data_IF_567489369220
#
_entry.id   IF_567489369220
#
_cell.length_a   1.000
_cell.length_b   1.000
_cell.length_c   1.000
_cell.angle_alpha   90.00
_cell.angle_beta   90.00
_cell.angle_gamma   90.00
#
_symmetry.space_group_name_H-M   'P 1'
#
loop_
_entity.id
_entity.type
_entity.pdbx_description
1 polymer ?
#
# COMPACT_ATOMS: atom_id res chain seq x y z
N UNK A 1 1.21 13.34 -16.98
CA UNK A 1 0.62 11.77 -16.81
C UNK A 1 -0.74 12.24 -16.13
N UNK A 2 -1.86 12.30 -16.73
CA UNK A 2 -2.52 13.08 -16.22
C UNK A 2 -4.40 12.27 -16.69
N UNK A 3 -4.08 10.75 -17.23
CA UNK A 3 -4.56 10.37 -17.72
C UNK A 3 -5.82 9.55 -16.23
N UNK A 4 -7.33 9.66 -16.46
CA UNK A 4 -8.08 9.11 -15.79
C UNK A 4 -8.35 8.98 -14.27
N UNK A 5 -7.66 9.66 -13.46
CA UNK A 5 -7.81 9.34 -12.29
C UNK A 5 -9.34 9.66 -11.47
N UNK A 6 -10.33 10.11 -12.56
CA UNK A 6 -11.61 9.99 -12.50
C UNK A 6 -12.19 8.69 -12.02
N UNK A 7 -11.42 7.61 -12.96
CA UNK A 7 -12.25 6.27 -13.15
C UNK A 7 -12.01 5.62 -11.72
N UNK A 8 -11.19 5.93 -10.92
CA UNK A 8 -10.60 5.52 -10.06
C UNK A 8 -11.53 5.58 -8.55
N UNK A 9 -12.12 6.82 -8.67
CA UNK A 9 -13.03 7.68 -8.13
C UNK A 9 -14.35 6.69 -7.55
N UNK A 10 -14.40 5.74 -6.87
CA UNK A 10 -16.01 4.81 -6.39
C UNK A 10 -16.37 5.37 -5.97
N UNK A 11 -17.84 6.30 -6.54
CA UNK A 11 -19.06 6.50 -5.89
C UNK A 11 -19.84 6.28 -5.43
N UNK A 12 -19.58 5.70 -4.74
CA UNK A 12 -20.65 4.58 -3.38
C UNK A 12 -20.16 4.89 -1.92
N UNK A 13 -18.45 5.88 -1.88
CA UNK A 13 -18.17 6.08 -0.81
C UNK A 13 -17.05 5.10 -0.22
N UNK A 14 -17.66 3.67 -0.70
CA UNK A 14 -16.44 2.82 -0.48
C UNK A 14 -14.88 2.82 -1.21
N UNK A 15 -14.37 3.64 -0.93
CA UNK A 15 -12.57 4.03 -1.45
C UNK A 15 -11.65 2.45 -0.58
N UNK A 16 -12.29 2.43 0.42
CA UNK A 16 -11.22 1.55 0.85
C UNK A 16 -11.34 0.23 0.52
N UNK A 17 -12.82 -0.37 -0.34
CA UNK A 17 -12.75 -2.27 -0.44
C UNK A 17 -12.79 -2.36 -1.77
N UNK A 18 -11.87 -3.22 -2.18
CA UNK A 18 -11.05 -3.54 -3.90
C UNK A 18 -11.87 -4.69 -3.46
N UNK A 19 -12.52 -5.34 -4.39
CA UNK A 19 -12.89 -6.35 -4.80
C UNK A 19 -13.07 -7.13 -6.29
N UNK A 20 -12.71 -8.48 -6.81
CA UNK A 20 -12.59 -9.04 -8.35
C UNK A 20 -13.00 -10.17 -8.04
N UNK A 21 -13.09 -10.90 -8.89
CA UNK A 21 -13.34 -12.75 -9.14
C UNK A 21 -12.57 -13.32 -7.57
N UNK A 22 -11.45 -13.03 -7.82
CA UNK A 22 -10.35 -13.53 -6.93
C UNK A 22 -9.88 -12.85 -5.78
N UNK A 23 -9.78 -11.80 -5.30
CA UNK A 23 -9.66 -10.92 -5.16
C UNK A 23 -10.38 -9.94 -4.03
N UNK A 24 -10.10 -9.77 -2.73
CA UNK A 24 -10.83 -8.74 -1.73
C UNK A 24 -9.93 -8.26 -0.71
N UNK A 25 -9.83 -6.96 -0.75
CA UNK A 25 -8.87 -6.18 -0.09
C UNK A 25 -9.76 -5.04 0.42
N UNK A 26 -9.18 -4.97 2.30
CA UNK A 26 -10.15 -3.99 2.48
C UNK A 26 -9.15 -3.20 3.11
N UNK A 27 -9.04 -1.96 2.72
CA UNK A 27 -7.81 -0.68 3.19
C UNK A 27 -8.65 0.46 4.03
N UNK A 28 -7.83 1.07 4.78
CA UNK A 28 -7.99 1.50 6.37
C UNK A 28 -8.18 2.98 5.66
N UNK A 29 -9.85 3.35 6.19
CA UNK A 29 -10.50 4.15 5.28
C UNK A 29 -11.09 5.57 6.37
N UNK A 30 -11.14 6.58 6.25
CA UNK A 30 -11.68 7.42 7.10
C UNK A 30 -11.24 7.37 8.82
N UNK A 31 -11.71 8.63 9.48
CA UNK A 31 -11.30 8.65 10.77
C UNK A 31 -9.64 8.65 11.40
N UNK A 32 -9.77 9.28 12.56
CA UNK A 32 -8.65 9.42 13.30
C UNK A 32 -8.39 7.84 13.69
N UNK A 33 -7.46 6.90 13.77
CA UNK A 33 -6.95 6.08 14.24
C UNK A 33 -7.56 5.72 15.73
N UNK A 34 -7.45 6.82 16.37
CA UNK A 34 -7.87 6.87 17.45
C UNK A 34 -9.03 7.05 17.79
N UNK A 35 -9.79 7.03 17.25
CA UNK A 35 -11.59 6.78 17.29
C UNK A 35 -12.64 5.84 16.46
N UNK A 36 -11.96 5.62 15.47
CA UNK A 36 -12.52 4.11 14.62
C UNK A 36 -11.55 3.02 14.37
N UNK A 37 -10.10 2.70 15.14
CA UNK A 37 -9.64 1.57 15.21
C UNK A 37 -8.58 1.67 14.00
N UNK A 38 -7.98 0.64 13.58
CA UNK A 38 -7.91 -0.29 12.71
C UNK A 38 -8.64 -1.24 11.71
N UNK A 39 -9.15 -0.58 10.35
CA UNK A 39 -10.69 -1.02 10.20
C UNK A 39 -9.78 -1.35 8.70
N UNK A 40 -9.12 -1.92 8.25
CA UNK A 40 -8.60 -2.40 7.26
C UNK A 40 -6.75 -2.34 7.23
N UNK A 41 -6.52 -2.78 5.78
CA UNK A 41 -4.92 -3.00 5.63
C UNK A 41 -3.94 -1.74 5.13
N UNK A 42 -2.94 -1.72 5.59
CA UNK A 42 -2.57 -0.71 4.64
C UNK A 42 -1.82 -0.88 3.54
N UNK A 43 -1.20 -0.06 2.45
CA UNK A 43 -0.96 -0.95 0.99
C UNK A 43 0.53 -1.35 1.32
N UNK A 44 1.75 -1.10 2.27
CA UNK A 44 2.62 -1.75 2.43
C UNK A 44 2.37 -3.51 2.95
N UNK A 45 1.29 -3.50 3.87
CA UNK A 45 0.57 -5.07 4.53
C UNK A 45 0.20 -6.03 3.27
N UNK A 46 -0.15 -5.15 1.93
CA UNK A 46 -0.66 -6.23 0.84
C UNK A 46 0.56 -6.59 0.19
N UNK A 47 1.81 -5.46 -0.19
CA UNK A 47 2.90 -5.34 -0.91
C UNK A 47 3.58 -6.50 0.18
N UNK A 48 3.80 -6.44 0.99
CA UNK A 48 4.38 -7.82 2.05
C UNK A 48 3.69 -9.05 1.53
N UNK A 49 2.62 -9.29 1.25
CA UNK A 49 1.99 -10.59 0.85
C UNK A 49 2.23 -10.78 -0.10
N UNK A 50 2.52 -10.06 -1.63
CA UNK A 50 3.17 -10.13 -2.55
C UNK A 50 4.51 -10.92 -2.45
N UNK A 51 5.37 -9.98 -1.74
CA UNK A 51 6.40 -10.14 -1.12
C UNK A 51 6.75 -11.56 -0.71
N UNK A 52 6.04 -11.82 -0.10
CA UNK A 52 6.58 -13.54 0.71
C UNK A 52 5.84 -14.94 -0.35
N UNK A 53 5.00 -14.07 -1.10
CA UNK A 53 4.25 -14.94 -2.50
C UNK A 53 5.60 -15.36 -3.35
N UNK A 54 6.07 -14.11 -4.19
CA UNK A 54 7.43 -14.23 -5.03
C UNK A 54 8.50 -14.65 -4.25
N UNK A 55 8.71 -14.73 -2.90
CA UNK A 55 9.77 -15.37 -2.04
C UNK A 55 9.81 -16.78 -2.07
N UNK A 56 8.39 -17.24 -2.09
CA UNK A 56 8.64 -18.76 -2.02
C UNK A 56 8.24 -19.23 -3.45
N UNK A 57 8.02 -18.72 -4.60
CA UNK A 57 8.49 -19.08 -6.03
C UNK A 57 9.90 -19.13 -5.94
N UNK A 58 10.42 -18.04 -5.87
CA UNK A 58 12.16 -18.07 -5.46
C UNK A 58 12.98 -18.66 -5.09
N UNK A 59 12.69 -19.24 -4.35
CA UNK A 59 13.29 -20.29 -2.86
C UNK A 59 13.65 -21.30 -3.72
N UNK A 60 12.43 -21.89 -4.75
CA UNK A 60 11.82 -23.27 -5.02
C UNK A 60 12.32 -23.52 -6.22
N UNK A 61 11.65 -24.41 -6.86
CA UNK A 61 11.70 -24.59 -8.36
C UNK A 61 11.51 -23.46 -9.37
N UNK A 62 10.54 -22.84 -9.00
CA UNK A 62 10.29 -21.86 -9.53
C UNK A 62 10.93 -20.13 -10.16
N UNK A 63 12.35 -20.49 -9.28
CA UNK A 63 12.73 -19.21 -9.40
C UNK A 63 13.41 -18.82 -11.08
N UNK A 64 13.20 -17.71 -10.94
CA UNK A 64 13.43 -16.85 -12.54
C UNK A 64 14.33 -15.40 -11.67
N UNK A 65 14.26 -14.88 -13.11
CA UNK A 65 15.09 -12.99 -13.28
C UNK A 65 13.99 -12.08 -12.87
N UNK A 66 12.75 -12.80 -13.58
CA UNK A 66 11.49 -12.01 -13.55
C UNK A 66 10.91 -11.30 -12.45
N UNK A 67 11.08 -12.91 -11.46
CA UNK A 67 10.08 -12.98 -9.91
C UNK A 67 11.51 -12.53 -9.03
N UNK A 68 12.97 -12.74 -9.73
CA UNK A 68 13.74 -10.88 -8.55
C UNK A 68 13.62 -9.51 -9.00
N UNK A 69 12.95 -9.49 -10.10
CA UNK A 69 12.96 -8.18 -10.73
C UNK A 69 11.75 -7.76 -10.06
N UNK A 70 10.87 -8.52 -9.86
CA UNK A 70 9.77 -8.08 -9.22
C UNK A 70 9.59 -7.55 -7.46
N UNK A 71 10.36 -8.91 -7.16
CA UNK A 71 10.75 -8.43 -5.94
C UNK A 71 11.41 -7.12 -5.51
N UNK A 72 12.66 -6.97 -6.13
CA UNK A 72 13.26 -5.62 -6.11
C UNK A 72 12.47 -4.60 -6.09
N UNK A 73 11.14 -4.05 -7.12
CA UNK A 73 10.67 -3.15 -7.54
C UNK A 73 9.64 -3.13 -6.20
N UNK A 74 9.08 -3.86 -5.54
CA UNK A 74 8.36 -4.20 -4.55
C UNK A 74 9.16 -3.92 -3.30
N UNK A 75 9.82 -4.39 -3.14
CA UNK A 75 11.25 -4.08 -2.14
C UNK A 75 11.22 -1.99 -1.90
N UNK A 76 11.92 -1.76 -3.25
CA UNK A 76 11.56 -0.48 -2.80
C UNK A 76 10.44 0.29 -3.25
N UNK A 77 9.28 0.23 -3.58
CA UNK A 77 7.95 0.65 -3.41
C UNK A 77 7.51 0.53 -1.60
N UNK A 78 8.12 -0.85 -0.88
CA UNK A 78 7.84 -0.78 0.30
C UNK A 78 8.41 0.50 1.26
N UNK A 79 9.92 0.37 0.96
CA UNK A 79 10.67 1.43 1.59
C UNK A 79 10.46 3.01 1.22
N UNK A 80 9.95 3.20 0.00
CA UNK A 80 9.50 4.81 -0.08
C UNK A 80 8.46 5.05 0.47
N UNK A 81 7.38 3.72 0.60
CA UNK A 81 5.95 4.30 1.53
C UNK A 81 6.80 4.15 2.78
N UNK A 82 7.34 3.49 3.65
CA UNK A 82 7.92 3.68 4.89
C UNK A 82 8.81 4.90 4.93
N UNK A 83 9.46 5.40 4.50
CA UNK A 83 9.68 6.72 4.28
C UNK A 83 8.86 7.67 4.66
N UNK A 84 8.25 7.57 3.84
CA UNK A 84 6.63 8.33 3.71
C UNK A 84 6.09 8.33 5.23
N UNK A 85 5.51 7.25 5.82
CA UNK A 85 4.95 7.07 7.25
C UNK A 85 6.22 7.66 8.24
N UNK A 86 7.40 7.56 7.91
CA UNK A 86 8.32 8.10 8.95
C UNK A 86 8.50 10.02 9.09
N UNK A 87 8.75 10.25 7.47
CA UNK A 87 8.54 11.26 7.26
C UNK A 87 7.50 12.24 7.64
N UNK A 88 5.95 11.55 8.09
CA UNK A 88 4.62 12.07 8.39
C UNK A 88 4.78 11.82 10.22
N UNK A 89 5.35 10.97 10.73
CA UNK A 89 5.39 11.11 11.85
C UNK A 89 5.85 11.98 12.45
N UNK A 90 7.88 12.38 12.22
CA UNK A 90 8.46 13.33 12.36
C UNK A 90 8.19 14.54 12.57
N UNK A 91 6.63 14.69 11.34
CA UNK A 91 6.42 16.43 11.63
C UNK A 91 4.88 16.60 12.35
N UNK A 92 4.30 14.83 13.02
CA UNK A 92 2.93 14.94 13.77
C UNK A 92 1.65 14.93 13.12
N UNK A 93 1.66 14.30 11.75
CA UNK A 93 0.98 14.27 10.95
C UNK A 93 0.22 12.69 10.62
N UNK A 94 0.56 12.06 11.35
CA UNK A 94 0.04 10.74 11.16
C UNK A 94 -1.23 10.78 11.53
N UNK A 95 -2.77 9.76 10.84
CA UNK A 95 -3.94 9.80 10.79
C UNK A 95 -4.28 11.45 10.80
N UNK A 96 -3.36 12.31 10.05
CA UNK A 96 -4.27 13.70 9.84
C UNK A 96 -4.21 13.69 8.05
N UNK A 97 -5.48 14.36 7.79
CA UNK A 97 -5.02 14.26 6.08
C UNK A 97 -4.80 15.60 5.78
N UNK A 98 -3.40 15.97 6.25
CA UNK A 98 -2.70 17.09 5.99
C UNK A 98 -1.68 16.44 4.82
N UNK A 99 -1.15 17.05 3.97
CA UNK A 99 0.15 17.17 2.93
C UNK A 99 1.19 17.23 3.70
N UNK A 100 2.29 16.04 3.90
CA UNK A 100 3.45 15.80 4.31
C UNK A 100 4.89 16.88 3.46
N UNK A 101 5.45 17.41 3.86
CA UNK A 101 7.04 17.87 3.28
C UNK A 101 7.68 16.38 2.90
N UNK A 102 8.30 16.81 1.51
CA UNK A 102 8.85 15.41 1.35
C UNK A 102 10.48 15.68 1.23
N UNK A 103 10.72 17.31 1.45
CA UNK A 103 12.35 17.65 1.95
C UNK A 103 12.80 17.16 3.43
N UNK A 104 13.89 16.82 3.46
CA UNK A 104 14.47 16.26 4.72
C UNK A 104 14.60 17.62 5.68
#
# INVERSE_FOLDING_TARGET
>A
MSENMEKFRHMDGSDALIESEFIRIQFQHGGDPDHVGTNGCRIEDVIGVLQEKLLDFQGRELSCEENATALYHLDLAREALLLRRRRREKQGLIGSRSKHSSTD
#
